data_IF_972016850958
#
_entry.id   IF_972016850958
#
_cell.length_a   1.000
_cell.length_b   1.000
_cell.length_c   1.000
_cell.angle_alpha   90.00
_cell.angle_beta   90.00
_cell.angle_gamma   90.00
#
_symmetry.space_group_name_H-M   'P 1'
#
loop_
_entity.id
_entity.type
_entity.pdbx_description
1 polymer ?
#
# COMPACT_ATOMS: atom_id res chain seq x y z
N UNK A 1 -37.36 2.46 -16.95
CA UNK A 1 -36.82 1.94 -15.90
C UNK A 1 -34.96 1.98 -15.36
N UNK A 2 -34.77 0.97 -16.33
CA UNK A 2 -33.43 0.62 -15.70
C UNK A 2 -32.36 2.01 -16.57
N UNK A 3 -32.58 2.84 -16.97
CA UNK A 3 -31.93 4.05 -17.88
C UNK A 3 -31.65 4.83 -16.72
N UNK A 4 -33.06 4.82 -15.78
CA UNK A 4 -33.58 6.05 -15.08
C UNK A 4 -32.48 5.80 -13.51
N UNK A 5 -32.51 4.55 -13.33
CA UNK A 5 -31.93 3.78 -11.83
C UNK A 5 -30.45 3.92 -11.99
N UNK A 6 -29.60 3.47 -13.39
CA UNK A 6 -28.25 4.17 -13.68
C UNK A 6 -27.99 5.43 -13.56
N UNK A 7 -28.46 6.30 -14.70
CA UNK A 7 -28.05 7.95 -14.32
C UNK A 7 -28.15 8.25 -12.64
N UNK A 8 -29.39 7.76 -11.50
CA UNK A 8 -29.11 8.36 -10.45
C UNK A 8 -28.03 7.78 -10.07
N UNK A 9 -27.77 6.59 -9.88
CA UNK A 9 -26.35 5.85 -9.07
C UNK A 9 -25.22 6.39 -9.90
N UNK A 10 -25.07 6.80 -10.98
CA UNK A 10 -23.50 7.61 -11.36
C UNK A 10 -24.03 9.39 -10.59
N UNK A 11 -24.76 9.86 -10.70
CA UNK A 11 -25.18 11.01 -10.01
C UNK A 11 -24.62 11.38 -9.09
N UNK A 12 -25.04 10.02 -8.30
CA UNK A 12 -24.64 10.17 -6.47
C UNK A 12 -23.38 9.50 -6.17
N UNK A 13 -22.36 9.03 -7.16
CA UNK A 13 -21.32 8.81 -6.83
C UNK A 13 -20.24 10.05 -7.13
N UNK A 14 -20.87 11.20 -8.36
CA UNK A 14 -20.32 12.08 -8.50
C UNK A 14 -20.36 13.06 -7.55
N UNK A 15 -21.53 13.18 -6.77
CA UNK A 15 -21.74 14.19 -5.95
C UNK A 15 -20.83 13.81 -4.73
N UNK A 16 -20.46 12.51 -4.37
CA UNK A 16 -19.84 12.28 -3.24
C UNK A 16 -18.47 12.30 -2.98
N UNK A 17 -17.67 11.97 -4.03
CA UNK A 17 -16.30 11.76 -4.55
C UNK A 17 -16.11 13.33 -4.71
N UNK A 18 -16.89 14.08 -5.34
CA UNK A 18 -16.67 16.02 -5.53
C UNK A 18 -16.31 16.25 -3.55
N UNK A 19 -17.73 16.15 -3.12
CA UNK A 19 -17.80 16.65 -1.85
C UNK A 19 -16.06 15.98 -0.48
N UNK A 20 -16.36 14.70 -1.37
CA UNK A 20 -14.56 14.32 -0.56
C UNK A 20 -13.60 15.27 -0.47
N UNK A 21 -13.40 15.84 -2.40
CA UNK A 21 -12.05 16.15 -3.07
C UNK A 21 -12.68 17.52 -2.00
N UNK A 22 -13.52 18.18 -2.04
CA UNK A 22 -13.95 19.36 -1.12
C UNK A 22 -13.22 19.63 0.22
N UNK A 23 -13.46 18.66 0.69
CA UNK A 23 -13.39 18.48 2.08
C UNK A 23 -11.52 18.29 1.95
N UNK A 24 -10.83 17.42 1.16
CA UNK A 24 -9.47 17.24 0.82
C UNK A 24 -8.66 18.44 1.00
N UNK A 25 -9.74 19.44 -0.07
CA UNK A 25 -8.93 20.78 -0.42
C UNK A 25 -8.70 21.58 1.29
N UNK A 26 -10.55 22.08 1.61
CA UNK A 26 -10.31 22.24 2.86
C UNK A 26 -9.47 22.79 3.67
N UNK A 27 -8.88 21.05 4.20
CA UNK A 27 -8.30 21.01 5.06
C UNK A 27 -6.89 20.99 4.31
N UNK A 28 -6.70 20.62 3.45
CA UNK A 28 -5.19 20.87 2.71
C UNK A 28 -4.60 22.33 2.57
N UNK A 29 -5.45 23.15 2.77
CA UNK A 29 -5.35 24.85 2.75
C UNK A 29 -5.19 24.94 4.12
N UNK A 30 -5.71 24.24 5.19
CA UNK A 30 -5.43 24.83 6.47
C UNK A 30 -3.92 24.30 7.01
N UNK A 31 -3.53 23.15 6.42
CA UNK A 31 -2.19 22.40 7.20
C UNK A 31 -0.94 23.67 6.51
N UNK A 32 -0.32 23.33 7.59
CA UNK A 32 0.84 23.99 7.66
C UNK A 32 1.82 23.12 6.46
N UNK A 33 3.37 23.74 6.30
CA UNK A 33 3.63 22.95 5.08
C UNK A 33 4.40 21.52 5.94
N UNK A 34 5.26 22.14 7.74
CA UNK A 34 5.43 20.65 8.41
C UNK A 34 3.96 19.81 8.49
N UNK A 35 2.72 20.14 8.47
CA UNK A 35 1.71 19.13 8.49
C UNK A 35 2.02 18.38 7.20
N UNK A 36 1.94 18.64 6.18
CA UNK A 36 1.81 18.64 4.59
C UNK A 36 3.01 17.48 4.87
N UNK A 37 3.91 17.68 4.77
CA UNK A 37 5.28 16.70 5.07
C UNK A 37 5.15 15.78 5.74
N UNK A 38 4.99 15.60 7.01
CA UNK A 38 4.66 14.65 8.16
C UNK A 38 3.60 13.62 7.47
N UNK A 39 2.71 14.20 6.54
CA UNK A 39 1.63 13.08 5.56
C UNK A 39 1.91 12.31 4.89
N UNK A 40 3.55 12.43 4.31
CA UNK A 40 4.62 11.99 3.39
C UNK A 40 5.66 10.76 4.06
N UNK A 41 5.42 10.85 5.43
CA UNK A 41 6.15 9.90 6.31
C UNK A 41 5.70 8.91 7.14
N UNK A 42 6.61 7.99 7.17
CA UNK A 42 5.59 6.93 7.89
C UNK A 42 6.85 6.38 9.15
N UNK A 43 6.77 6.03 10.30
CA UNK A 43 7.08 5.19 11.41
C UNK A 43 6.73 3.80 11.95
N UNK A 44 7.07 3.65 13.02
CA UNK A 44 6.69 2.39 14.07
C UNK A 44 5.81 2.52 14.99
N UNK A 45 4.78 2.14 15.26
CA UNK A 45 3.81 2.13 16.43
C UNK A 45 4.79 2.39 17.58
N UNK A 46 5.26 1.28 18.01
CA UNK A 46 6.16 0.74 18.73
C UNK A 46 6.91 1.39 19.69
N UNK A 47 7.21 2.97 18.84
CA UNK A 47 8.24 3.89 19.51
C UNK A 47 7.57 5.15 19.93
N UNK A 48 6.31 4.95 19.92
CA UNK A 48 5.19 5.51 20.86
C UNK A 48 4.96 4.90 22.12
N UNK A 49 5.57 4.10 22.19
CA UNK A 49 5.46 2.98 23.91
C UNK A 49 6.55 3.12 24.66
N UNK A 50 6.17 3.38 25.89
CA UNK A 50 6.75 3.42 27.10
C UNK A 50 7.46 1.83 27.57
N UNK A 51 8.51 1.07 28.35
CA UNK A 51 8.46 -0.25 28.46
C UNK A 51 7.64 -0.74 29.38
N UNK A 52 6.43 -0.04 29.81
CA UNK A 52 5.23 -0.33 30.04
C UNK A 52 3.91 -1.02 29.67
N UNK A 53 4.20 -0.10 28.06
CA UNK A 53 3.54 -0.36 27.04
C UNK A 53 2.65 0.39 27.06
N UNK A 54 2.65 1.73 27.86
CA UNK A 54 1.67 2.71 27.47
C UNK A 54 1.91 3.76 27.06
N UNK A 55 1.13 4.42 25.89
CA UNK A 55 1.71 5.64 25.12
C UNK A 55 2.44 6.78 25.98
N UNK A 56 3.97 6.79 25.15
CA UNK A 56 4.54 8.07 25.74
C UNK A 56 3.92 9.36 24.85
N UNK A 57 3.42 10.45 26.13
CA UNK A 57 2.77 11.73 25.12
C UNK A 57 4.39 12.48 25.14
N UNK A 58 5.43 12.15 25.77
CA UNK A 58 6.67 13.12 25.48
C UNK A 58 7.13 12.62 24.39
N UNK A 59 7.69 11.16 23.66
CA UNK A 59 7.89 11.15 22.76
C UNK A 59 6.64 11.20 21.57
N UNK A 60 5.40 10.89 21.78
CA UNK A 60 4.94 11.49 20.52
C UNK A 60 4.63 13.39 19.93
N UNK A 61 5.42 13.82 21.14
CA UNK A 61 5.37 15.45 21.04
C UNK A 61 6.83 15.51 20.22
N UNK A 62 7.87 14.67 20.37
CA UNK A 62 8.89 14.75 19.91
C UNK A 62 8.88 13.88 18.70
N UNK A 63 8.32 13.09 18.67
CA UNK A 63 8.85 12.03 17.07
C UNK A 63 7.72 13.10 15.96
N UNK A 64 6.66 12.48 16.22
CA UNK A 64 5.32 13.56 15.49
C UNK A 64 4.43 14.75 16.16
N UNK A 65 5.31 15.85 16.33
CA UNK A 65 4.59 16.81 16.17
C UNK A 65 3.40 17.20 15.53
N UNK A 66 3.42 16.94 14.76
CA UNK A 66 2.87 17.48 13.51
C UNK A 66 1.79 16.22 12.79
N UNK A 67 1.91 15.24 13.38
CA UNK A 67 0.99 14.19 12.87
C UNK A 67 2.15 13.14 11.96
N UNK A 68 1.18 12.10 11.13
CA UNK A 68 2.21 11.35 10.69
C UNK A 68 1.49 10.72 9.71
N UNK A 69 1.61 10.55 8.44
CA UNK A 69 0.78 9.71 7.46
C UNK A 69 0.46 8.44 7.80
N UNK A 70 1.39 7.65 8.18
CA UNK A 70 1.84 6.38 7.98
C UNK A 70 2.42 5.58 9.25
N UNK A 71 1.60 4.30 9.49
CA UNK A 71 2.66 3.42 10.54
C UNK A 71 2.30 2.05 10.21
N UNK A 72 4.01 1.73 9.63
CA UNK A 72 4.39 0.33 9.02
C UNK A 72 4.52 -0.74 9.80
N UNK A 73 3.36 -2.00 9.26
CA UNK A 73 3.99 -3.25 10.01
C UNK A 73 3.63 -3.81 11.47
N UNK A 74 2.87 -2.98 11.74
CA UNK A 74 2.43 -2.38 12.87
C UNK A 74 1.80 -4.23 14.15
N UNK A 75 1.34 -5.12 12.97
CA UNK A 75 1.15 -6.28 13.58
C UNK A 75 2.43 -7.42 13.43
N UNK A 76 3.76 -7.19 12.71
CA UNK A 76 4.59 -8.03 11.95
C UNK A 76 5.76 -7.90 13.18
N UNK A 77 6.27 -6.81 14.10
CA UNK A 77 7.27 -6.48 14.69
C UNK A 77 7.22 -7.24 16.08
N UNK A 78 6.07 -7.44 16.45
CA UNK A 78 5.93 -8.23 17.81
C UNK A 78 4.25 -8.80 17.66
N UNK A 79 4.86 -10.69 18.09
CA UNK A 79 3.39 -11.71 17.57
C UNK A 79 2.34 -11.64 18.77
N UNK A 80 1.35 -11.05 19.10
CA UNK A 80 0.41 -10.28 19.96
C UNK A 80 -0.93 -10.91 19.32
N UNK A 81 -1.98 -10.68 20.15
CA UNK A 81 -2.87 -11.12 19.60
C UNK A 81 -4.07 -9.41 19.00
N UNK A 82 -5.27 -9.50 18.26
CA UNK A 82 -5.36 -8.30 17.78
C UNK A 82 -6.06 -7.38 18.61
N UNK A 83 -6.61 -7.97 19.35
CA UNK A 83 -7.29 -7.26 20.47
C UNK A 83 -6.38 -6.28 21.16
N UNK A 84 -4.79 -6.69 21.69
CA UNK A 84 -4.03 -5.96 21.68
C UNK A 84 -3.46 -5.02 20.66
N UNK A 85 -3.24 -5.13 19.66
CA UNK A 85 -2.86 -4.21 18.51
C UNK A 85 -4.11 -3.13 18.41
N UNK A 86 -5.37 -3.60 18.31
CA UNK A 86 -6.33 -2.93 18.21
C UNK A 86 -6.69 -1.98 19.13
N UNK A 87 -5.98 -1.87 20.36
CA UNK A 87 -6.15 -1.05 21.54
C UNK A 87 -5.08 -0.09 21.37
N UNK A 88 -3.42 -0.45 21.34
CA UNK A 88 -2.85 0.17 20.63
C UNK A 88 -3.27 1.56 19.68
N UNK A 89 -3.70 0.79 18.61
CA UNK A 89 -4.01 1.33 17.11
C UNK A 89 -5.09 2.81 17.70
N UNK A 90 -5.95 1.90 18.46
CA UNK A 90 -7.39 3.59 19.45
C UNK A 90 -6.76 4.50 19.75
N UNK A 91 -5.61 4.00 21.06
CA UNK A 91 -4.65 5.01 21.27
C UNK A 91 -3.65 5.82 20.70
N UNK A 92 -3.34 5.47 19.48
CA UNK A 92 -2.33 6.67 19.06
C UNK A 92 -3.52 7.46 18.42
N UNK A 93 -4.30 6.74 17.83
CA UNK A 93 -5.24 7.30 16.86
C UNK A 93 -6.07 8.76 17.69
N UNK A 94 -6.58 8.35 19.03
CA UNK A 94 -7.15 9.32 20.05
C UNK A 94 -5.77 10.32 20.12
N UNK A 95 -4.66 9.58 19.68
CA UNK A 95 -3.44 10.83 20.61
C UNK A 95 -3.52 12.16 19.35
N UNK A 96 -3.51 11.42 18.17
CA UNK A 96 -3.41 12.34 16.70
C UNK A 96 -4.74 13.07 16.51
N UNK A 97 -5.88 12.44 16.63
CA UNK A 97 -6.92 13.82 16.69
C UNK A 97 -7.37 14.26 17.55
N UNK A 98 -6.53 14.44 18.78
CA UNK A 98 -6.68 15.55 19.74
C UNK A 98 -5.34 16.56 19.95
N UNK A 99 -4.30 16.00 19.51
CA UNK A 99 -3.14 16.63 20.36
C UNK A 99 -2.24 17.42 18.93
N UNK A 100 -2.34 16.59 17.89
CA UNK A 100 -1.82 17.16 16.46
C UNK A 100 -2.26 18.19 15.69
N UNK A 101 -2.04 19.35 15.55
CA UNK A 101 -2.62 20.53 14.86
C UNK A 101 -4.34 20.66 14.26
N UNK A 102 -4.11 19.48 13.09
CA UNK A 102 -5.69 19.29 12.12
C UNK A 102 -5.89 18.20 12.74
N UNK A 103 -5.81 17.03 13.54
CA UNK A 103 -6.33 16.14 14.07
C UNK A 103 -6.73 15.38 12.80
N UNK A 104 -5.54 14.75 12.00
CA UNK A 104 -5.64 13.76 10.99
C UNK A 104 -4.97 12.30 11.84
N UNK A 105 -5.69 11.27 11.37
CA UNK A 105 -5.41 10.27 11.94
C UNK A 105 -4.45 9.49 10.44
N UNK A 106 -3.76 8.49 11.23
CA UNK A 106 -2.34 7.87 10.56
C UNK A 106 -3.37 6.59 9.46
N UNK A 107 -2.71 6.60 8.44
CA UNK A 107 -2.69 4.84 8.17
C UNK A 107 -2.08 3.27 8.30
N UNK A 108 -2.83 3.01 8.95
CA UNK A 108 -1.82 1.31 9.66
C UNK A 108 -2.24 0.74 8.57
N UNK A 109 -0.89 0.28 8.08
CA UNK A 109 -0.91 -0.97 7.58
C UNK A 109 0.18 -2.53 7.17
N UNK A 110 -0.56 -3.31 7.10
CA UNK A 110 0.15 -4.49 7.27
C UNK A 110 0.53 -5.53 6.12
N UNK A 111 1.37 -6.63 6.36
CA UNK A 111 1.32 -7.67 5.21
C UNK A 111 0.47 -8.66 5.51
N UNK A 112 -0.30 -8.96 4.70
CA UNK A 112 -1.18 -9.89 4.40
C UNK A 112 -1.39 -10.92 3.45
N UNK A 113 -0.14 -11.41 3.09
CA UNK A 113 0.14 -12.53 1.96
C UNK A 113 -0.67 -14.13 2.14
N UNK A 114 -0.28 -14.13 3.17
CA UNK A 114 -0.79 -15.68 4.01
C UNK A 114 -1.71 -15.05 5.16
N UNK A 115 -2.08 -13.87 5.06
CA UNK A 115 -3.30 -13.66 6.52
C UNK A 115 -2.29 -12.70 7.37
N UNK A 116 -2.53 -12.60 8.68
CA UNK A 116 -2.66 -11.44 9.41
C UNK A 116 -1.05 -12.20 10.59
N UNK A 117 -0.34 -11.87 10.78
CA UNK A 117 0.92 -12.40 11.56
C UNK A 117 0.79 -11.84 12.95
N UNK A 118 -0.10 -12.05 13.68
CA UNK A 118 -1.49 -12.07 14.79
C UNK A 118 -1.25 -13.53 15.56
N UNK A 119 -1.13 -13.47 16.62
CA UNK A 119 -1.50 -15.21 17.51
C UNK A 119 -2.46 -15.82 17.24
N UNK A 120 -4.16 -15.13 16.95
CA UNK A 120 -5.59 -15.39 17.06
C UNK A 120 -6.20 -15.61 15.37
N UNK A 121 -4.82 -15.03 14.45
CA UNK A 121 -5.29 -15.04 13.17
C UNK A 121 -5.31 -15.65 12.36
N UNK A 122 -5.81 -16.78 11.15
CA UNK A 122 -5.93 -17.64 10.33
C UNK A 122 -4.58 -17.39 8.94
N UNK A 123 -3.70 -18.20 9.71
CA UNK A 123 -2.24 -18.44 8.58
C UNK A 123 -3.22 -19.20 7.04
N UNK A 124 -3.15 -18.85 5.62
CA UNK A 124 -3.61 -19.21 4.42
C UNK A 124 -2.32 -19.50 3.77
N UNK A 125 -2.13 -20.31 2.73
CA UNK A 125 -1.22 -20.87 2.06
C UNK A 125 -0.46 -20.01 1.45
N UNK A 126 0.86 -19.76 1.30
CA UNK A 126 1.49 -18.68 0.91
C UNK A 126 1.27 -18.38 -0.93
N UNK A 127 1.00 -17.22 -1.86
CA UNK A 127 0.96 -17.18 -2.72
C UNK A 127 1.06 -18.35 -3.59
N UNK A 128 2.23 -18.86 -4.26
CA UNK A 128 2.28 -19.96 -4.71
C UNK A 128 1.52 -20.83 -4.65
N UNK A 129 1.18 -21.47 -3.13
CA UNK A 129 0.43 -22.76 -3.02
C UNK A 129 -0.81 -21.95 -3.17
N UNK A 130 -1.41 -20.56 -3.35
CA UNK A 130 -2.80 -20.20 -3.59
C UNK A 130 -2.90 -20.52 -5.01
N UNK A 131 -2.20 -20.22 -5.87
CA UNK A 131 -1.77 -19.81 -7.65
C UNK A 131 -1.90 -21.94 -8.00
N UNK A 132 -1.51 -22.79 -7.61
CA UNK A 132 -1.75 -23.89 -7.64
C UNK A 132 -3.20 -24.25 -7.91
N UNK A 133 -4.05 -23.84 -6.98
CA UNK A 133 -5.78 -24.03 -7.28
C UNK A 133 -6.09 -23.47 -8.17
N UNK A 134 -5.65 -22.77 -9.33
CA UNK A 134 -5.93 -22.24 -10.32
C UNK A 134 -7.63 -21.42 -10.20
N UNK A 135 -7.84 -20.97 -8.89
CA UNK A 135 -9.11 -20.64 -8.39
C UNK A 135 -9.40 -19.38 -7.96
N UNK A 136 -9.37 -17.92 -8.92
CA UNK A 136 -9.59 -16.78 -8.06
C UNK A 136 -10.56 -16.29 -7.07
N UNK A 137 -11.86 -17.40 -6.97
CA UNK A 137 -12.78 -17.01 -6.19
C UNK A 137 -12.35 -17.62 -4.97
N UNK A 138 -11.59 -18.39 -4.53
CA UNK A 138 -11.09 -18.66 -3.18
C UNK A 138 -9.67 -17.80 -2.52
N UNK A 139 -9.28 -17.19 -3.82
CA UNK A 139 -8.20 -15.94 -2.93
C UNK A 139 -9.30 -15.11 -3.12
N UNK A 140 -10.19 -14.64 -3.62
CA UNK A 140 -11.23 -13.36 -2.94
C UNK A 140 -11.59 -13.57 -1.83
N UNK A 141 -12.59 -14.62 -1.71
CA UNK A 141 -12.99 -15.19 -0.68
C UNK A 141 -11.93 -15.11 0.70
N UNK A 142 -10.55 -15.87 0.54
CA UNK A 142 -9.56 -15.58 1.32
C UNK A 142 -9.27 -14.15 2.35
N UNK A 143 -9.22 -13.06 1.01
CA UNK A 143 -8.73 -11.64 1.08
C UNK A 143 -10.01 -11.01 1.54
N UNK A 144 -11.23 -11.47 1.38
CA UNK A 144 -12.16 -10.71 2.34
C UNK A 144 -12.75 -11.14 3.40
N UNK A 145 -11.50 -12.17 3.62
CA UNK A 145 -12.14 -12.70 5.47
C UNK A 145 -10.88 -12.22 6.57
N UNK A 146 -9.57 -11.75 5.20
CA UNK A 146 -7.97 -11.40 5.76
C UNK A 146 -8.62 -9.73 5.93
N UNK A 147 -8.77 -9.40 5.04
CA UNK A 147 -9.31 -7.77 5.42
C UNK A 147 -10.05 -7.17 6.00
N UNK A 148 -11.48 -8.08 6.23
CA UNK A 148 -12.48 -7.91 7.38
C UNK A 148 -11.22 -8.30 9.43
N UNK A 149 -10.47 -9.04 8.82
CA UNK A 149 -10.16 -8.92 10.33
C UNK A 149 -8.44 -8.09 10.64
N UNK A 150 -8.15 -7.36 9.69
CA UNK A 150 -7.48 -6.06 9.62
C UNK A 150 -7.95 -4.88 9.77
N UNK A 151 -8.96 -5.04 9.13
CA UNK A 151 -10.20 -3.44 9.65
C UNK A 151 -10.58 -3.30 10.86
N UNK A 152 -10.41 -4.60 11.60
CA UNK A 152 -10.87 -4.76 13.18
C UNK A 152 -9.85 -4.43 14.25
N UNK A 153 -8.76 -4.86 13.34
CA UNK A 153 -7.72 -4.39 14.44
C UNK A 153 -7.27 -2.81 14.07
N UNK A 154 -7.48 -1.90 12.80
CA UNK A 154 -7.27 -0.84 12.81
C UNK A 154 -6.39 -0.29 11.78
N UNK A 155 -6.12 -1.69 11.18
CA UNK A 155 -5.56 -1.43 9.63
C UNK A 155 -6.45 -0.75 8.17
N UNK A 156 -5.74 -0.33 7.95
CA UNK A 156 -6.53 0.37 6.70
C UNK A 156 -5.99 0.28 4.97
N UNK A 157 -4.74 -0.22 5.04
CA UNK A 157 -3.92 -0.51 3.87
C UNK A 157 -3.06 -1.71 3.94
N UNK A 158 -3.04 -2.50 2.83
CA UNK A 158 -2.17 -3.99 3.14
C UNK A 158 -1.09 -3.60 2.03
N UNK A 159 -0.15 -4.17 2.14
CA UNK A 159 1.50 -4.43 1.31
C UNK A 159 1.23 -5.56 0.25
N UNK A 160 -0.18 -5.84 0.11
CA UNK A 160 -0.22 -6.90 -0.90
C UNK A 160 -1.54 -6.50 -1.88
N UNK A 161 -1.42 -7.79 -3.02
CA UNK A 161 -0.47 -8.87 -3.38
C UNK A 161 0.64 -8.53 -3.75
N UNK A 162 1.80 -10.07 -3.99
CA UNK A 162 2.79 -9.36 -4.74
C UNK A 162 2.57 -10.25 -6.16
N UNK A 163 2.59 -9.63 -6.89
CA UNK A 163 2.17 -9.96 -8.38
C UNK A 163 3.29 -9.75 -9.35
N UNK A 164 4.95 -9.99 -8.61
CA UNK A 164 6.04 -10.34 -9.28
C UNK A 164 6.08 -11.59 -10.02
N UNK A 165 6.06 -11.63 -11.40
CA UNK A 165 6.16 -12.31 -12.27
C UNK A 165 7.28 -13.31 -12.74
N UNK A 166 7.76 -14.07 -11.86
CA UNK A 166 8.96 -14.65 -11.55
C UNK A 166 9.80 -15.02 -12.90
N UNK A 167 10.29 -14.60 -13.28
CA UNK A 167 11.34 -15.05 -14.63
C UNK A 167 12.77 -15.80 -14.03
N UNK A 168 13.09 -16.01 -13.04
CA UNK A 168 14.55 -16.86 -12.40
C UNK A 168 14.06 -17.55 -10.99
N UNK A 169 13.78 -18.89 -11.04
CA UNK A 169 13.95 -19.95 -9.75
C UNK A 169 14.72 -19.61 -8.82
N UNK A 170 15.88 -18.56 -9.21
CA UNK A 170 16.33 -18.07 -8.19
C UNK A 170 16.19 -16.75 -6.98
N UNK A 171 14.59 -16.38 -7.70
CA UNK A 171 14.07 -15.37 -7.17
C UNK A 171 13.79 -15.67 -5.26
N UNK A 172 14.77 -15.38 -4.25
CA UNK A 172 14.32 -15.65 -3.13
C UNK A 172 13.13 -15.40 -2.42
N UNK A 173 12.01 -14.69 -3.37
CA UNK A 173 10.47 -14.56 -2.97
C UNK A 173 9.50 -15.26 -4.04
N UNK A 174 9.77 -16.39 -4.06
CA UNK A 174 8.98 -17.31 -5.42
C UNK A 174 8.12 -17.61 -4.36
N UNK A 175 8.00 -17.94 -3.43
CA UNK A 175 6.84 -18.25 -2.35
C UNK A 175 5.92 -17.57 -2.31
N UNK A 176 6.38 -15.49 -2.15
CA UNK A 176 5.14 -15.02 -2.12
C UNK A 176 4.25 -14.36 -3.50
N UNK A 177 4.70 -15.03 -4.75
CA UNK A 177 4.54 -14.68 -6.09
C UNK A 177 3.53 -15.76 -6.17
N UNK A 178 2.48 -15.28 -7.53
CA UNK A 178 1.79 -16.48 -8.37
C UNK A 178 2.34 -17.03 -9.32
N UNK A 179 4.12 -16.88 -9.26
CA UNK A 179 4.63 -17.93 -10.16
C UNK A 179 5.12 -16.92 -11.43
N UNK A 180 5.12 -17.67 -12.49
CA UNK A 180 6.18 -17.21 -13.82
C UNK A 180 5.20 -16.79 -15.21
N UNK A 181 3.48 -17.08 -14.69
CA UNK A 181 2.58 -16.49 -15.38
C UNK A 181 1.96 -15.29 -15.53
N UNK A 182 2.28 -14.18 -16.21
CA UNK A 182 1.86 -12.98 -16.25
C UNK A 182 0.02 -12.94 -16.19
N UNK A 183 -0.80 -13.56 -16.96
CA UNK A 183 -1.91 -13.54 -16.89
C UNK A 183 -2.40 -14.54 -15.53
N UNK A 184 -2.14 -15.46 -15.44
CA UNK A 184 -2.46 -16.26 -13.70
C UNK A 184 -1.96 -15.00 -12.68
N UNK A 185 -1.15 -14.73 -12.47
CA UNK A 185 -0.71 -13.31 -11.51
C UNK A 185 -1.64 -12.74 -11.58
N UNK A 186 -2.14 -12.01 -12.65
CA UNK A 186 -3.36 -11.26 -13.38
C UNK A 186 -5.06 -10.96 -12.52
N UNK A 187 -5.13 -12.70 -12.73
CA UNK A 187 -6.53 -12.97 -12.27
C UNK A 187 -6.27 -13.17 -10.87
N UNK A 188 -5.25 -13.44 -10.19
CA UNK A 188 -5.67 -14.17 -8.98
C UNK A 188 -4.79 -12.67 -8.20
N UNK A 189 -4.26 -11.77 -8.24
CA UNK A 189 -3.76 -10.32 -7.84
C UNK A 189 -5.18 -9.98 -8.13
N UNK A 190 -5.68 -9.64 -9.44
CA UNK A 190 -6.94 -9.25 -9.11
C UNK A 190 -8.15 -9.39 -8.59
N UNK A 191 -8.33 -10.62 -8.04
CA UNK A 191 -9.36 -11.09 -7.28
C UNK A 191 -8.73 -11.16 -5.84
N UNK A 192 -7.68 -10.84 -5.41
CA UNK A 192 -7.10 -10.70 -4.10
C UNK A 192 -7.55 -9.57 -3.72
N UNK A 193 -7.23 -8.42 -4.89
CA UNK A 193 -7.84 -6.46 -4.92
C UNK A 193 -9.22 -6.50 -4.58
N UNK A 194 -9.89 -7.12 -5.03
CA UNK A 194 -11.31 -7.65 -5.19
C UNK A 194 -11.98 -7.86 -3.71
N UNK A 195 -11.58 -8.84 -3.19
CA UNK A 195 -11.74 -9.37 -1.83
C UNK A 195 -11.65 -8.15 -0.49
N UNK A 196 -9.99 -8.05 -0.64
CA UNK A 196 -9.50 -7.11 -0.20
C UNK A 196 -10.18 -5.71 0.10
N UNK A 197 -10.72 -4.89 -0.84
CA UNK A 197 -11.29 -3.42 -1.10
C UNK A 197 -12.91 -3.60 -0.89
N UNK A 198 -13.23 -4.92 -1.56
CA UNK A 198 -14.58 -4.95 -0.99
C UNK A 198 -15.89 -4.06 -1.95
N UNK A 199 -14.69 -3.59 -2.89
CA UNK A 199 -15.84 -2.16 -3.81
C UNK A 199 -15.92 -1.10 -2.49
N UNK A 200 -15.45 -1.08 -1.25
CA UNK A 200 -15.84 -0.11 -0.67
C UNK A 200 -14.72 -0.01 0.72
N UNK A 201 -13.96 0.88 0.65
CA UNK A 201 -12.93 1.22 1.15
C UNK A 201 -13.52 1.76 2.90
N UNK A 202 -14.84 1.64 3.31
CA UNK A 202 -14.86 1.99 4.60
C UNK A 202 -15.24 0.35 5.20
N UNK A 203 -15.57 -0.14 4.62
CA UNK A 203 -15.75 -1.83 4.74
C UNK A 203 -14.51 -2.73 4.57
N UNK A 204 -13.57 -2.29 3.39
CA UNK A 204 -12.11 -2.96 3.12
C UNK A 204 -11.50 -2.62 3.71
N UNK A 205 -9.94 -2.98 2.52
CA UNK A 205 -8.62 -2.40 3.11
C UNK A 205 -8.72 -1.77 1.99
N UNK A 206 -7.49 -0.93 1.59
CA UNK A 206 -7.27 -0.72 0.56
C UNK A 206 -5.42 -1.48 0.05
N UNK A 207 -5.45 -2.22 -1.27
CA UNK A 207 -4.01 -3.10 -1.47
C UNK A 207 -3.15 -2.00 -2.30
N UNK A 208 -2.18 -3.04 -2.07
CA UNK A 208 -0.64 -2.00 -2.58
C UNK A 208 -0.48 -3.10 -3.85
N UNK A 209 -0.40 -3.16 -4.68
CA UNK A 209 0.14 -3.79 -5.72
C UNK A 209 1.42 -4.03 -5.55
N UNK A 210 2.59 -4.94 -5.42
CA UNK A 210 3.80 -5.22 -5.86
C UNK A 210 4.45 -6.05 -6.22
N UNK A 211 5.82 -6.26 -6.85
CA UNK A 211 6.45 -4.75 -6.37
C UNK A 211 6.78 -3.92 -7.89
N UNK A 212 6.12 -3.04 -8.47
CA UNK A 212 6.24 -2.40 -9.86
C UNK A 212 7.68 -1.83 -10.32
N UNK A 213 8.32 -2.51 -11.23
CA UNK A 213 7.81 -3.27 -12.45
C UNK A 213 8.97 -4.48 -12.61
N UNK A 214 8.59 -5.19 -12.00
CA UNK A 214 9.85 -6.73 -12.73
C UNK A 214 10.30 -7.29 -12.14
N UNK A 215 10.37 -6.81 -10.46
CA UNK A 215 11.10 -7.41 -9.73
C UNK A 215 11.59 -9.20 -9.80
N UNK A 216 10.68 -9.67 -10.25
CA UNK A 216 10.85 -11.34 -9.97
C UNK A 216 12.21 -11.76 -11.59
N UNK A 217 12.70 -10.90 -11.74
CA UNK A 217 14.01 -10.49 -12.61
C UNK A 217 13.27 -10.33 -13.97
N UNK A 218 12.33 -9.51 -14.27
CA UNK A 218 12.38 -8.80 -15.30
C UNK A 218 12.14 -7.52 -15.57
N UNK A 219 13.20 -6.75 -14.59
CA UNK A 219 13.59 -5.82 -14.62
C UNK A 219 14.41 -5.03 -16.09
N UNK A 220 14.73 -6.17 -16.57
CA UNK A 220 15.98 -6.15 -17.96
C UNK A 220 15.22 -6.54 -19.29
N UNK A 221 13.51 -6.67 -19.05
CA UNK A 221 13.16 -7.59 -20.07
C UNK A 221 12.89 -6.35 -20.92
N UNK A 222 12.56 -7.04 -22.71
CA UNK A 222 12.13 -6.26 -23.41
C UNK A 222 11.28 -5.56 -23.20
N UNK A 223 10.68 -4.29 -24.39
CA UNK A 223 9.43 -3.73 -24.44
C UNK A 223 7.91 -4.26 -24.24
N UNK A 224 7.87 -5.16 -25.49
CA UNK A 224 7.16 -6.27 -25.03
C UNK A 224 6.60 -7.04 -24.14
N UNK A 225 7.79 -7.78 -23.38
CA UNK A 225 7.68 -8.97 -22.73
C UNK A 225 7.53 -7.37 -21.58
N UNK A 226 7.42 -6.50 -21.26
CA UNK A 226 7.27 -5.42 -19.96
C UNK A 226 6.27 -5.39 -19.96
N UNK A 227 5.23 -4.85 -21.33
CA UNK A 227 4.31 -4.48 -21.18
C UNK A 227 2.77 -5.76 -21.13
N UNK A 228 3.15 -6.25 -21.86
CA UNK A 228 2.36 -7.56 -22.28
C UNK A 228 2.32 -8.80 -21.43
N UNK A 229 2.99 -8.63 -20.43
CA UNK A 229 3.39 -9.80 -19.82
C UNK A 229 4.00 -9.56 -18.07
N UNK A 230 4.89 -8.80 -18.14
CA UNK A 230 5.31 -8.13 -16.53
C UNK A 230 4.40 -7.25 -15.93
N UNK A 231 3.88 -6.47 -17.00
CA UNK A 231 2.79 -5.13 -16.47
C UNK A 231 1.57 -5.46 -16.28
N UNK A 232 1.08 -6.49 -17.39
CA UNK A 232 -0.39 -7.19 -17.26
C UNK A 232 -0.93 -7.20 -15.44
N UNK A 233 -0.34 -8.25 -14.71
CA UNK A 233 -0.83 -8.00 -13.23
C UNK A 233 -1.48 -6.61 -12.72
N UNK A 234 -0.30 -5.98 -12.99
CA UNK A 234 -0.53 -4.29 -12.31
C UNK A 234 -1.70 -3.47 -12.98
N UNK A 235 -1.99 -3.85 -14.21
CA UNK A 235 -2.75 -3.09 -14.60
C UNK A 235 -3.92 -4.28 -14.64
N UNK A 236 -4.27 -5.19 -15.06
CA UNK A 236 -5.27 -5.88 -14.11
C UNK A 236 -6.15 -5.18 -13.15
N UNK A 237 -5.01 -5.19 -12.26
CA UNK A 237 -5.91 -4.74 -10.90
C UNK A 237 -5.73 -3.15 -10.60
N UNK A 238 -5.15 -2.84 -11.19
CA UNK A 238 -5.66 -1.22 -11.48
C UNK A 238 -7.38 -0.87 -12.26
N UNK A 239 -7.03 -1.58 -13.47
CA UNK A 239 -8.64 -1.14 -14.30
C UNK A 239 -9.91 -1.90 -13.74
N UNK A 240 -9.38 -3.29 -13.28
CA UNK A 240 -10.65 -4.03 -12.90
C UNK A 240 -11.11 -4.09 -11.49
N UNK A 241 -10.27 -3.96 -10.49
CA UNK A 241 -10.21 -3.98 -8.96
C UNK A 241 -10.26 -2.63 -8.25
N UNK A 242 -9.45 -1.72 -9.31
CA UNK A 242 -9.45 -0.30 -8.38
C UNK A 242 -8.55 -0.28 -7.57
N UNK A 243 -7.25 -0.59 -7.83
CA UNK A 243 -6.28 -0.99 -6.64
C UNK A 243 -5.71 0.56 -6.34
N UNK A 244 -5.58 0.28 -4.84
CA UNK A 244 -5.18 2.12 -4.34
C UNK A 244 -4.06 2.13 -3.79
N UNK A 245 -3.29 1.21 -3.87
CA UNK A 245 -1.83 1.96 -3.83
C UNK A 245 -0.80 0.38 -4.07
N UNK A 246 0.41 1.26 -4.29
CA UNK A 246 1.04 0.69 -5.43
C UNK A 246 2.80 0.76 -5.13
N UNK A 247 3.44 0.02 -5.23
CA UNK A 247 4.89 -0.25 -4.85
C UNK A 247 6.11 -0.51 -5.06
N UNK A 248 7.16 0.27 -5.98
CA UNK A 248 8.21 0.28 -6.41
C UNK A 248 9.04 -1.00 -5.79
N UNK A 249 9.60 -1.45 -6.81
CA UNK A 249 10.73 -2.73 -6.18
C UNK A 249 12.16 -2.11 -5.97
N UNK A 250 13.00 -3.03 -5.63
CA UNK A 250 14.89 -2.58 -5.13
C UNK A 250 15.37 -2.63 -6.54
N UNK A 251 15.23 -2.65 -7.19
CA UNK A 251 15.83 -3.20 -8.43
C UNK A 251 15.59 -1.79 -9.49
N UNK A 252 16.42 -2.15 -10.30
CA UNK A 252 16.13 -0.76 -11.74
C UNK A 252 15.98 -1.45 -13.00
N UNK A 253 14.74 -0.64 -13.76
CA UNK A 253 14.47 -0.35 -15.32
C UNK A 253 14.92 0.76 -15.66
N UNK A 254 15.65 0.01 -16.96
CA UNK A 254 16.44 0.99 -17.71
C UNK A 254 17.43 1.73 -17.06
N UNK A 255 18.04 0.98 -16.18
CA UNK A 255 19.33 1.62 -15.23
C UNK A 255 18.56 2.39 -14.18
N UNK A 256 17.81 3.09 -14.26
CA UNK A 256 16.97 4.12 -13.11
C UNK A 256 16.44 2.76 -11.55
N UNK A 257 16.78 3.28 -10.47
CA UNK A 257 16.10 2.54 -9.87
C UNK A 257 14.73 2.78 -9.81
N UNK A 258 13.48 1.56 -9.38
CA UNK A 258 12.32 2.10 -9.95
C UNK A 258 11.32 3.25 -8.97
N UNK A 259 11.70 3.23 -7.43
CA UNK A 259 11.76 4.39 -6.20
C UNK A 259 11.63 5.76 -6.72
N UNK A 260 12.64 6.02 -8.27
CA UNK A 260 13.01 7.35 -8.40
C UNK A 260 12.67 7.34 -10.22
N UNK A 261 12.46 6.61 -10.65
CA UNK A 261 12.07 6.06 -12.12
C UNK A 261 10.92 6.54 -12.43
N UNK A 262 10.70 7.63 -13.00
CA UNK A 262 10.09 8.96 -13.96
C UNK A 262 9.02 7.99 -14.57
N UNK A 263 9.92 7.54 -15.75
CA UNK A 263 9.22 6.75 -17.05
C UNK A 263 8.20 5.68 -16.18
N UNK A 264 8.43 5.05 -15.40
CA UNK A 264 7.12 3.58 -14.91
C UNK A 264 6.40 4.56 -14.07
N UNK A 265 6.73 5.76 -13.30
CA UNK A 265 5.82 6.34 -12.25
C UNK A 265 4.64 6.78 -12.73
N UNK A 266 5.20 7.76 -13.31
CA UNK A 266 4.29 8.97 -14.45
C UNK A 266 4.16 8.44 -15.44
N UNK A 267 5.07 8.17 -16.47
CA UNK A 267 4.91 7.84 -17.87
C UNK A 267 3.87 6.74 -18.09
N UNK A 268 4.12 5.46 -17.27
CA UNK A 268 3.12 4.22 -17.84
C UNK A 268 2.31 4.16 -16.69
N UNK A 269 2.56 4.90 -15.00
CA UNK A 269 1.93 4.46 -14.03
C UNK A 269 0.46 5.31 -14.26
N UNK A 270 0.93 6.91 -13.67
CA UNK A 270 -0.25 8.10 -13.87
C UNK A 270 -0.78 8.39 -15.58
N UNK A 271 0.09 8.05 -16.47
CA UNK A 271 -0.50 8.69 -17.81
C UNK A 271 -1.17 7.76 -18.58
N UNK A 272 -0.70 6.19 -18.63
CA UNK A 272 -0.88 5.52 -19.78
C UNK A 272 -1.77 4.77 -18.58
N UNK A 273 -1.54 4.01 -17.77
CA UNK A 273 -2.32 3.42 -17.18
C UNK A 273 -3.54 4.15 -16.18
N UNK A 274 -3.34 5.39 -16.04
CA UNK A 274 -4.33 6.46 -15.09
C UNK A 274 -4.51 6.29 -13.74
N UNK A 275 -3.97 5.40 -12.94
CA UNK A 275 -3.62 5.55 -11.91
C UNK A 275 -3.49 6.32 -11.02
N UNK A 276 -4.43 6.61 -9.81
CA UNK A 276 -5.23 7.78 -9.14
C UNK A 276 -4.58 7.76 -7.37
N UNK A 277 -4.30 5.89 -7.46
CA UNK A 277 -3.86 5.60 -6.13
C UNK A 277 -2.40 6.52 -5.59
N UNK A 278 -2.27 5.64 -4.13
CA UNK A 278 -0.45 6.10 -3.65
C UNK A 278 0.70 5.30 -4.10
N UNK A 279 1.57 5.90 -4.68
CA UNK A 279 2.85 5.30 -4.55
C UNK A 279 3.57 5.19 -3.35
N UNK A 280 4.02 3.71 -2.27
CA UNK A 280 4.81 4.24 -1.27
C UNK A 280 5.84 3.09 -1.91
N UNK A 281 6.79 3.66 -1.23
CA UNK A 281 8.27 3.13 -1.33
C UNK A 281 8.03 1.79 -0.83
N UNK A 282 9.27 0.66 -1.54
CA UNK A 282 9.69 -0.76 -0.52
C UNK A 282 10.23 0.23 0.34
N UNK A 283 10.72 -0.48 1.65
CA UNK A 283 11.28 -0.18 2.87
C UNK A 283 12.74 -0.24 2.69
N UNK A 284 13.08 1.10 3.27
CA UNK A 284 14.38 1.85 2.70
C UNK A 284 14.95 1.78 1.36
N UNK A 285 13.96 1.78 0.46
CA UNK A 285 14.49 1.45 -1.00
C UNK A 285 15.08 3.57 -1.11
N UNK A 286 14.34 4.41 -1.03
CA UNK A 286 14.99 5.81 -0.95
C UNK A 286 16.32 5.88 -0.07
N UNK A 287 16.84 5.18 0.53
CA UNK A 287 18.11 5.12 1.30
C UNK A 287 18.89 4.55 0.00
N UNK A 288 18.49 3.63 -0.36
CA UNK A 288 19.28 2.76 -1.02
C UNK A 288 20.05 3.13 -2.57
N UNK A 289 19.31 4.80 -2.55
CA UNK A 289 19.66 5.35 -4.32
C UNK A 289 21.04 5.79 -4.32
N UNK A 290 21.82 5.46 -5.55
CA UNK A 290 22.70 5.30 -5.40
C UNK A 290 23.64 6.95 -6.12
N UNK A 291 24.10 7.20 -6.06
CA UNK A 291 25.19 8.43 -6.61
C UNK A 291 24.58 9.94 -5.38
N UNK A 292 23.67 9.42 -4.80
CA UNK A 292 22.95 10.50 -4.01
C UNK A 292 23.66 10.58 -2.15
N UNK A 293 24.26 11.62 -1.97
CA UNK A 293 25.22 11.49 -0.83
C UNK A 293 24.18 11.82 0.81
N UNK A 294 22.82 12.46 0.26
CA UNK A 294 22.09 13.25 1.48
C UNK A 294 20.91 12.71 1.31
N UNK A 295 20.11 12.78 2.73
CA UNK A 295 18.90 12.18 2.47
C UNK A 295 17.85 12.85 1.94
N UNK A 296 18.24 14.07 2.17
CA UNK A 296 17.62 15.50 1.25
C UNK A 296 17.56 14.94 -0.43
N UNK A 297 18.65 14.82 -1.13
CA UNK A 297 18.90 14.55 -2.37
C UNK A 297 18.15 13.27 -2.88
N UNK A 298 18.28 12.22 -2.29
CA UNK A 298 17.22 10.86 -2.35
C UNK A 298 15.58 11.08 -2.45
N UNK A 299 15.17 11.80 -1.18
CA UNK A 299 13.45 11.97 -1.54
C UNK A 299 13.02 12.87 -2.72
N UNK A 300 14.38 14.00 -2.57
CA UNK A 300 14.02 14.57 -4.01
C UNK A 300 13.59 13.85 -5.02
N UNK A 301 14.86 13.05 -5.39
CA UNK A 301 14.41 12.43 -6.08
C UNK A 301 13.50 11.30 -6.75
N UNK A 302 12.93 11.11 -5.33
CA UNK A 302 12.35 9.94 -5.35
C UNK A 302 10.86 10.49 -5.57
N UNK A 303 10.67 11.81 -4.72
CA UNK A 303 9.19 12.43 -5.39
C UNK A 303 9.74 13.18 -6.72
N UNK A 304 10.31 13.38 -7.17
CA UNK A 304 10.06 13.55 -8.76
C UNK A 304 10.31 12.46 -9.57
N UNK A 305 10.04 11.31 -9.13
CA UNK A 305 10.22 9.74 -9.38
C UNK A 305 9.07 9.51 -9.85
N UNK A 306 7.89 10.18 -9.02
CA UNK A 306 6.65 9.76 -8.59
C UNK A 306 6.20 8.98 -7.77
N UNK A 307 7.17 9.18 -6.28
CA UNK A 307 7.11 8.49 -5.38
C UNK A 307 6.37 9.33 -4.58
N UNK A 308 5.24 8.55 -3.93
CA UNK A 308 4.09 10.18 -2.66
C UNK A 308 4.91 9.50 -1.23
N UNK A 309 5.11 8.60 -0.76
CA UNK A 309 5.22 8.51 0.57
C UNK A 309 6.25 7.41 0.61
N UNK A 310 6.68 8.13 1.84
CA UNK A 310 8.65 6.95 2.27
C UNK A 310 8.37 6.22 3.07
N UNK A 311 8.30 4.87 3.18
CA UNK A 311 8.40 4.01 4.15
C UNK A 311 9.62 3.42 4.43
N UNK A 312 9.89 2.93 5.65
CA UNK A 312 9.28 3.57 7.04
C UNK A 312 10.01 4.73 7.41
N UNK A 313 10.45 5.47 8.46
CA UNK A 313 11.13 6.52 8.77
C UNK A 313 11.43 7.91 7.42
N UNK A 314 10.83 8.22 6.57
CA UNK A 314 10.88 8.90 5.69
C UNK A 314 11.28 10.62 6.30
#
# INVERSE_FOLDING_TARGET
VCATVLMASCCNINNTEQQVNQQVDELYSRMSQPERIAQLRSGYMDELFDAEGNLDTVKCKQLIPYGIGHFSQYASQELVDANFLRKRVAVVQDWLMHHTPNGIPALFHEEVLSGINTQDATVYPQQIGQACSFNPELAELKTLQTGTALRKMGGVLSLSPMVDVCRTPSFNRLEESYGEDGYLSAVMGTAFVKGLQQGDLKKGVGACSKHYLGYGGGGDADEKEMMEDILLPHETMIRLAGCKALMPGYHAVHGTKCVANSEILNDILRDYLGFDGMVVSDYTAIDQLPGLDTPLQKAVAAINGGNDVDFPRG
#
